data_IF_144031942587
#
_entry.id   IF_144031942587
#
_cell.length_a   1.000
_cell.length_b   1.000
_cell.length_c   1.000
_cell.angle_alpha   90.00
_cell.angle_beta   90.00
_cell.angle_gamma   90.00
#
_symmetry.space_group_name_H-M   'P 1'
#
loop_
_entity.id
_entity.type
_entity.pdbx_description
1 polymer ?
#
# COMPACT_ATOMS: atom_id res chain seq x y z
N UNK A 1 9.62 -18.61 14.50
CA UNK A 1 8.48 -18.67 14.91
C UNK A 1 7.61 -19.37 13.85
N UNK A 2 6.79 -20.17 13.89
CA UNK A 2 6.00 -20.74 12.27
C UNK A 2 4.87 -20.06 12.57
N UNK A 3 4.21 -19.07 11.44
CA UNK A 3 2.98 -18.90 11.62
C UNK A 3 2.29 -19.57 11.29
N UNK A 4 0.65 -19.69 11.84
CA UNK A 4 -0.10 -20.70 11.49
C UNK A 4 -1.35 -19.55 11.13
N UNK A 5 -1.72 -19.37 9.74
CA UNK A 5 -3.17 -18.40 9.63
C UNK A 5 -4.29 -19.49 9.33
N UNK A 6 -5.38 -18.66 9.94
CA UNK A 6 -7.00 -19.72 9.85
C UNK A 6 -7.42 -19.64 8.60
N UNK A 7 -6.51 -18.83 7.21
CA UNK A 7 -7.04 -18.58 6.27
C UNK A 7 -6.55 -19.67 5.48
N UNK A 8 -7.77 -19.95 4.74
CA UNK A 8 -7.33 -21.22 3.26
C UNK A 8 -5.57 -20.61 2.38
N UNK A 9 -5.40 -19.22 2.78
CA UNK A 9 -4.59 -18.55 1.76
C UNK A 9 -3.14 -19.28 2.44
N UNK A 10 -1.98 -19.39 1.74
CA UNK A 10 -0.54 -19.58 2.50
C UNK A 10 -0.01 -18.35 3.30
N UNK A 11 -0.65 -17.67 3.36
CA UNK A 11 -0.84 -16.13 3.98
C UNK A 11 -1.41 -16.24 5.23
N UNK A 12 -1.16 -15.20 6.53
CA UNK A 12 -1.89 -14.71 7.67
C UNK A 12 -3.03 -13.78 6.76
N UNK A 13 -4.30 -14.22 7.45
CA UNK A 13 -5.25 -12.85 7.67
C UNK A 13 -5.25 -11.87 8.44
N UNK A 14 -4.94 -10.38 8.38
CA UNK A 14 -4.91 -9.51 9.30
C UNK A 14 -5.87 -9.07 10.01
N UNK A 15 -6.33 -8.64 10.76
CA UNK A 15 -7.33 -7.95 11.43
C UNK A 15 -7.58 -6.34 10.83
N UNK A 16 -6.00 -5.74 10.96
CA UNK A 16 -5.84 -4.57 10.52
C UNK A 16 -3.98 -4.39 10.21
N UNK A 17 -4.56 -3.49 9.00
CA UNK A 17 -2.66 -3.43 8.41
C UNK A 17 -2.95 -2.21 8.55
N UNK A 18 -1.87 -0.93 8.82
CA UNK A 18 -1.68 -0.03 8.58
C UNK A 18 -0.43 0.16 7.86
N UNK A 19 -0.41 1.07 6.28
CA UNK A 19 -0.02 1.32 5.16
C UNK A 19 0.19 2.99 5.10
N UNK A 20 1.62 3.54 5.06
CA UNK A 20 2.02 4.69 4.60
C UNK A 20 1.52 5.03 3.29
N UNK A 21 2.03 5.95 2.48
CA UNK A 21 2.20 6.68 1.28
C UNK A 21 2.97 7.58 0.81
N UNK A 22 4.14 7.34 0.19
CA UNK A 22 5.29 7.85 -0.23
C UNK A 22 4.73 9.07 -1.14
N UNK A 23 5.67 10.31 -1.22
CA UNK A 23 5.63 11.31 -2.17
C UNK A 23 5.03 10.28 -3.92
N UNK A 24 6.18 9.35 -4.37
CA UNK A 24 5.85 8.92 -5.81
C UNK A 24 4.68 8.35 -5.19
N UNK A 25 3.89 7.90 -4.67
CA UNK A 25 2.51 7.09 -4.82
C UNK A 25 3.52 5.77 -4.22
N UNK A 26 4.41 5.40 -3.91
CA UNK A 26 4.37 3.63 -3.24
C UNK A 26 4.02 3.45 -1.59
N UNK A 27 3.51 2.40 -1.82
CA UNK A 27 3.27 1.99 -0.28
C UNK A 27 4.07 0.58 0.10
N UNK A 28 4.22 0.24 1.66
CA UNK A 28 5.16 -0.55 1.72
C UNK A 28 6.12 -0.12 0.86
N UNK A 29 6.66 -1.32 0.26
CA UNK A 29 7.68 -1.10 -0.75
C UNK A 29 7.30 -1.46 -1.67
N UNK A 30 6.28 -1.46 -2.41
CA UNK A 30 5.90 -1.54 -3.48
C UNK A 30 6.12 -0.29 -4.33
N UNK A 31 6.53 -0.19 -5.24
CA UNK A 31 6.87 0.94 -6.22
C UNK A 31 6.29 0.94 -7.12
N UNK A 32 6.09 2.44 -7.67
CA UNK A 32 5.12 2.44 -9.02
C UNK A 32 6.44 1.65 -9.93
N UNK A 33 6.09 0.58 -10.98
CA UNK A 33 6.29 -0.27 -12.32
C UNK A 33 7.11 -1.47 -11.27
N UNK A 34 6.89 -1.41 -10.13
CA UNK A 34 7.28 -2.83 -9.56
C UNK A 34 6.91 -3.88 -9.97
N UNK A 35 7.35 -5.06 -10.55
CA UNK A 35 6.49 -6.32 -10.44
C UNK A 35 6.03 -6.76 -9.29
N UNK A 36 5.08 -7.69 -9.45
CA UNK A 36 3.91 -7.70 -8.57
C UNK A 36 4.05 -9.10 -8.53
N UNK A 37 3.97 -10.10 -7.45
CA UNK A 37 4.30 -11.23 -7.40
C UNK A 37 2.79 -11.70 -6.20
N UNK A 38 1.83 -12.27 -6.95
CA UNK A 38 0.85 -12.49 -6.88
C UNK A 38 0.49 -14.57 -6.09
N UNK A 39 1.58 -14.66 -5.94
CA UNK A 39 1.44 -16.60 -5.43
C UNK A 39 2.19 -16.36 -4.06
N UNK A 40 3.18 -15.16 -3.90
CA UNK A 40 3.82 -15.13 -2.50
C UNK A 40 3.61 -14.38 -1.89
N UNK A 41 3.59 -14.38 -0.56
CA UNK A 41 3.65 -13.41 0.69
C UNK A 41 4.76 -12.46 1.37
N UNK A 42 5.78 -12.93 0.32
CA UNK A 42 6.47 -12.04 0.66
C UNK A 42 7.93 -11.63 -0.55
N UNK A 43 7.75 -10.73 -1.10
CA UNK A 43 8.95 -10.49 -1.60
C UNK A 43 9.73 -9.67 -1.80
N UNK A 44 11.44 -9.75 -2.75
CA UNK A 44 12.56 -8.82 -2.06
C UNK A 44 12.27 -7.61 -3.25
N UNK A 45 12.59 -6.54 -2.99
CA UNK A 45 12.48 -5.56 -4.01
C UNK A 45 14.18 -4.69 -3.41
N UNK A 46 14.18 -4.61 -5.02
CA UNK A 46 15.24 -3.45 -5.31
C UNK A 46 14.92 -1.64 -5.56
N UNK A 47 15.22 -1.09 -4.83
CA UNK A 47 14.39 0.12 -5.03
C UNK A 47 15.64 1.46 -4.50
N UNK A 48 15.56 2.24 -5.10
CA UNK A 48 16.84 3.49 -5.09
C UNK A 48 15.70 4.66 -4.73
N UNK A 49 15.67 5.23 -3.50
CA UNK A 49 14.68 5.99 -3.39
C UNK A 49 15.00 6.38 -2.20
N UNK A 50 15.29 7.72 -2.25
CA UNK A 50 16.30 9.20 -1.11
C UNK A 50 17.48 8.41 -0.32
N UNK A 51 18.30 7.73 -1.65
CA UNK A 51 19.55 7.27 -0.29
C UNK A 51 19.44 6.56 0.58
N UNK A 52 17.90 6.21 0.70
CA UNK A 52 17.49 4.74 1.39
C UNK A 52 18.22 3.30 1.05
N UNK A 53 17.80 2.32 1.95
CA UNK A 53 19.11 0.61 1.34
C UNK A 53 18.28 0.04 0.78
N UNK A 54 18.81 0.43 -0.63
CA UNK A 54 18.27 -0.53 -2.09
C UNK A 54 17.83 -1.46 -1.76
N UNK A 55 17.94 -2.57 -0.88
CA UNK A 55 17.75 -3.72 -0.89
C UNK A 55 16.18 -3.94 -0.15
N UNK A 56 15.34 -4.37 0.15
CA UNK A 56 13.71 -4.13 0.78
C UNK A 56 13.29 -5.39 0.47
N UNK A 57 12.56 -6.20 1.68
CA UNK A 57 11.81 -7.13 1.69
C UNK A 57 10.27 -6.65 1.79
N UNK A 58 8.83 -6.58 1.07
CA UNK A 58 7.84 -6.48 0.81
C UNK A 58 6.68 -7.44 1.38
N UNK A 59 5.86 -7.05 2.33
CA UNK A 59 4.58 -8.17 2.20
C UNK A 59 4.11 -7.52 0.09
N UNK A 60 3.07 -8.74 0.05
CA UNK A 60 2.35 -8.69 -1.62
C UNK A 60 1.21 -8.18 -0.96
N UNK A 61 0.86 -7.61 -2.43
CA UNK A 61 -0.72 -7.27 -2.69
C UNK A 61 -1.67 -8.27 -2.22
N UNK A 62 -1.48 -9.49 -2.36
CA UNK A 62 -2.08 -10.55 -2.54
C UNK A 62 -2.67 -10.91 -0.51
N UNK A 63 -1.33 -10.45 0.01
CA UNK A 63 -1.66 -10.10 1.44
C UNK A 63 -2.31 -9.29 2.10
N UNK A 64 -2.31 -7.99 2.08
CA UNK A 64 -2.88 -6.95 2.12
C UNK A 64 -4.78 -6.87 2.07
N UNK A 65 -4.57 -7.95 0.80
CA UNK A 65 -6.29 -7.88 -0.24
C UNK A 65 -7.16 -9.20 0.80
N UNK A 66 -6.17 -9.73 1.78
CA UNK A 66 -6.39 -10.78 2.49
C UNK A 66 -7.12 -10.19 4.11
N UNK A 67 -6.94 -8.73 3.96
CA UNK A 67 -6.67 -8.33 5.72
C UNK A 67 -8.35 -7.98 5.79
N UNK A 68 -8.96 -8.06 6.85
CA UNK A 68 -10.02 -7.23 7.14
C UNK A 68 -10.61 -6.08 7.09
N UNK A 69 -8.90 -5.24 7.41
CA UNK A 69 -9.12 -3.91 7.20
C UNK A 69 -7.58 -3.55 6.98
N UNK A 70 -7.86 -2.36 6.08
CA UNK A 70 -6.54 -1.59 5.96
C UNK A 70 -6.66 -0.20 5.78
N UNK A 71 -5.53 0.30 6.70
CA UNK A 71 -6.09 1.83 6.74
C UNK A 71 -4.84 2.37 6.34
N UNK A 72 -4.57 3.59 5.31
CA UNK A 72 -3.84 4.44 5.09
C UNK A 72 -3.76 5.76 5.99
N UNK A 73 -2.59 5.48 6.56
CA UNK A 73 -2.32 7.02 7.33
C UNK A 73 -1.25 7.95 6.66
N UNK A 74 -1.92 9.01 6.17
CA UNK A 74 -0.79 10.16 5.33
C UNK A 74 -1.48 11.72 5.66
N UNK A 75 -0.04 11.82 6.14
CA UNK A 75 -0.09 13.11 6.66
C UNK A 75 0.96 14.04 6.35
N UNK A 76 0.80 15.71 5.85
CA UNK A 76 1.44 16.82 5.69
C UNK A 76 1.23 16.86 3.99
N UNK A 77 1.41 18.12 3.95
CA UNK A 77 1.54 18.79 2.92
C UNK A 77 2.05 18.71 1.23
N UNK A 78 3.08 17.60 1.42
CA UNK A 78 4.22 16.88 0.46
C UNK A 78 3.47 15.84 0.34
N UNK A 79 2.34 15.47 0.53
CA UNK A 79 1.21 14.04 0.17
C UNK A 79 0.48 14.49 -0.73
N UNK A 80 -0.22 15.60 -0.41
CA UNK A 80 -1.18 16.14 -1.35
C UNK A 80 -1.26 15.38 -2.69
N UNK A 81 -0.12 15.78 -3.43
CA UNK A 81 0.19 15.07 -4.75
C UNK A 81 0.05 13.62 -4.84
N UNK A 82 0.17 13.14 -4.41
CA UNK A 82 0.47 11.60 -4.21
C UNK A 82 -1.02 10.93 -4.00
N UNK A 83 -1.53 11.67 -2.96
CA UNK A 83 -3.37 11.32 -2.47
C UNK A 83 -3.99 11.33 -3.63
N UNK A 84 -4.31 12.81 -4.61
CA UNK A 84 -5.23 13.29 -5.21
C UNK A 84 -4.68 12.02 -6.36
N UNK A 85 -3.64 12.23 -6.48
CA UNK A 85 -3.21 11.18 -7.82
C UNK A 85 -3.75 9.31 -7.78
N UNK A 86 -3.33 8.79 -6.24
CA UNK A 86 -3.42 7.49 -6.02
C UNK A 86 -5.58 7.40 -6.20
N UNK A 87 -5.66 8.61 -5.60
CA UNK A 87 -7.68 8.21 -5.32
C UNK A 87 -8.40 8.53 -6.51
N UNK A 88 -7.82 9.20 -7.74
CA UNK A 88 -8.43 9.62 -8.86
C UNK A 88 -8.12 8.82 -10.03
N UNK A 89 -6.69 8.11 -10.34
CA UNK A 89 -6.46 7.30 -11.15
C UNK A 89 -6.87 5.66 -11.21
N UNK A 90 -6.76 5.33 -12.11
CA UNK A 90 -7.04 3.89 -12.93
C UNK A 90 -5.85 3.22 -13.45
N UNK A 91 -4.65 3.35 -12.80
CA UNK A 91 -3.35 3.10 -13.42
C UNK A 91 -2.56 2.69 -12.33
N UNK A 92 -3.34 1.28 -11.70
CA UNK A 92 -2.58 0.63 -10.28
C UNK A 92 -1.44 0.34 -10.60
N UNK A 93 -0.45 0.08 -11.86
CA UNK A 93 0.72 -0.27 -11.81
C UNK A 93 1.76 1.23 -11.89
N UNK A 94 0.98 2.37 -11.95
CA UNK A 94 2.17 3.55 -11.29
C UNK A 94 1.84 3.62 -9.82
N UNK A 95 0.54 3.54 -9.50
CA UNK A 95 0.00 3.88 -8.02
C UNK A 95 -0.50 3.04 -7.63
N UNK A 96 0.95 1.96 -6.49
CA UNK A 96 0.64 0.31 -6.05
C UNK A 96 -0.52 0.61 -5.02
N UNK A 97 -0.60 1.28 -4.45
CA UNK A 97 -2.04 1.51 -3.46
C UNK A 97 -2.92 1.57 -4.30
N UNK A 98 -3.36 1.33 -5.25
CA UNK A 98 -5.04 0.76 -5.92
C UNK A 98 -5.12 -0.34 -5.97
N UNK A 99 -4.02 -1.40 -6.28
CA UNK A 99 -4.27 -2.91 -5.79
C UNK A 99 -4.32 -3.78 -4.77
N UNK A 100 -4.40 -2.39 -3.48
CA UNK A 100 -4.87 -2.59 -2.22
C UNK A 100 -6.36 -2.47 -1.98
N UNK A 101 -7.11 -3.83 -2.28
CA UNK A 101 -8.00 -3.72 -2.62
C UNK A 101 -8.57 -5.26 -1.64
N UNK A 102 -9.28 -5.14 -0.51
CA UNK A 102 -9.48 -6.70 0.11
C UNK A 102 -11.00 -6.41 -0.60
N UNK A 103 -10.78 -8.21 -0.72
CA UNK A 103 -12.25 -8.61 -1.19
C UNK A 103 -13.05 -9.48 -0.06
N UNK A 104 -12.57 -9.28 1.02
CA UNK A 104 -13.68 -9.09 2.25
C UNK A 104 -13.30 -8.67 2.91
N UNK A 105 -13.23 -7.81 2.87
CA UNK A 105 -12.55 -6.26 3.93
C UNK A 105 -13.00 -4.79 3.54
N UNK A 106 -12.51 -3.71 4.51
CA UNK A 106 -12.23 -2.57 4.19
C UNK A 106 -11.29 -1.73 3.96
N UNK A 107 -10.74 -1.15 2.89
CA UNK A 107 -9.88 -0.03 3.12
C UNK A 107 -10.41 1.47 3.71
N UNK A 108 -9.61 1.96 4.63
CA UNK A 108 -9.69 3.51 5.06
C UNK A 108 -8.40 4.29 5.05
N UNK A 109 -8.71 5.10 4.36
CA UNK A 109 -7.77 6.60 4.05
C UNK A 109 -7.81 7.75 4.93
N UNK A 110 -6.97 7.99 5.65
CA UNK A 110 -6.73 8.43 7.38
C UNK A 110 -6.14 9.59 7.00
N UNK A 111 -6.65 10.84 6.88
CA UNK A 111 -5.92 11.61 6.00
C UNK A 111 -5.95 13.11 6.93
N UNK A 112 -4.55 13.70 7.61
CA UNK A 112 -4.73 15.19 7.64
C UNK A 112 -5.10 16.42 6.87
N UNK A 113 -5.52 17.40 7.26
CA UNK A 113 -6.08 18.33 5.98
C UNK A 113 -4.91 18.79 5.38
N UNK A 114 -3.41 18.91 5.84
CA UNK A 114 -2.82 19.10 4.58
C UNK A 114 -2.44 17.79 3.43
N UNK A 115 -2.68 16.60 4.02
CA UNK A 115 -2.78 15.96 2.82
C UNK A 115 -4.00 15.87 1.71
N UNK A 116 -4.83 15.95 2.36
CA UNK A 116 -6.26 15.95 1.82
C UNK A 116 -6.52 17.32 0.78
N UNK A 117 -5.13 18.36 0.71
CA UNK A 117 -5.95 19.64 0.51
C UNK A 117 -5.87 19.88 -1.12
N UNK A 118 -5.70 18.91 -1.66
CA UNK A 118 -5.90 18.82 -3.21
C UNK A 118 -7.22 17.83 -3.66
N UNK A 119 -8.12 17.33 -2.36
CA UNK A 119 -9.08 16.96 -2.88
C UNK A 119 -10.31 17.46 -2.85
N UNK A 120 -9.71 18.78 -1.94
CA UNK A 120 -10.58 20.19 -1.76
C UNK A 120 -10.78 20.99 -2.33
N UNK A 121 -10.60 20.80 -3.96
CA UNK A 121 -10.69 21.75 -5.08
C UNK A 121 -11.62 20.90 -5.98
N UNK A 122 -11.92 20.08 -5.55
CA UNK A 122 -13.21 19.48 -6.39
C UNK A 122 -14.47 18.78 -5.62
#
# INVERSE_FOLDING_TARGET
MLFRSSSPNPWPRFDLVLLGLGEDGHTASLFPGSPVLVDSAVMAVTADYRGRPAGRVTLTPPVFNDAHAVYFLVSGANKAEAVYQTLYSDESVRFPALRIRPVDGQVTWLLDRAAAAALDAY
#
